data_IF_251798513885
#
_entry.id   IF_251798513885
#
_cell.length_a   1.000
_cell.length_b   1.000
_cell.length_c   1.000
_cell.angle_alpha   90.00
_cell.angle_beta   90.00
_cell.angle_gamma   90.00
#
_symmetry.space_group_name_H-M   'P 1'
#
loop_
_entity.id
_entity.type
_entity.pdbx_description
1 polymer ?
#
# COMPACT_ATOMS: atom_id res chain seq x y z
N UNK A 1 13.12 2.65 1.83
CA UNK A 1 12.42 3.19 3.32
C UNK A 1 11.27 2.28 3.24
N UNK A 2 10.76 1.10 4.05
CA UNK A 2 9.72 0.49 3.56
C UNK A 2 8.24 0.52 4.91
N UNK A 3 6.77 0.90 3.40
CA UNK A 3 6.16 1.64 3.72
C UNK A 3 5.36 0.65 3.88
N UNK A 4 4.08 0.49 4.80
CA UNK A 4 2.94 -0.11 5.28
C UNK A 4 2.14 0.37 4.95
N UNK A 5 0.93 0.22 4.61
CA UNK A 5 -0.48 1.11 3.89
C UNK A 5 -1.28 0.32 4.67
N UNK A 6 -2.38 0.57 5.75
CA UNK A 6 -3.57 -0.05 5.96
C UNK A 6 -4.64 -0.17 4.60
N UNK A 7 -5.36 -0.54 4.40
CA UNK A 7 -6.45 -0.52 3.41
C UNK A 7 -7.57 -1.63 3.79
N UNK A 8 -8.62 -1.51 3.59
CA UNK A 8 -9.65 -2.63 3.35
C UNK A 8 -9.80 -3.01 1.62
N UNK A 9 -9.35 -2.12 0.26
CA UNK A 9 -9.19 -1.99 -0.60
C UNK A 9 -8.01 -1.56 -1.11
N UNK A 10 -7.66 -2.85 -1.55
CA UNK A 10 -5.86 -2.41 -2.00
C UNK A 10 -6.25 -1.70 -3.79
N UNK A 11 -7.49 -2.20 -4.61
CA UNK A 11 -7.58 -2.01 -5.45
C UNK A 11 -8.34 -0.11 -6.18
N UNK A 12 -7.95 0.88 -4.83
CA UNK A 12 -8.60 2.00 -5.10
C UNK A 12 -7.52 2.74 -5.99
N UNK A 13 -8.07 3.61 -6.65
CA UNK A 13 -7.27 4.18 -7.56
C UNK A 13 -5.91 5.17 -7.48
N UNK A 14 -6.79 5.59 -5.79
CA UNK A 14 -5.34 6.36 -4.80
C UNK A 14 -4.42 5.48 -4.56
N UNK A 15 -4.35 4.07 -4.00
CA UNK A 15 -3.63 3.44 -3.72
C UNK A 15 -2.87 2.77 -5.23
N UNK A 16 -3.14 2.69 -6.36
CA UNK A 16 -2.21 2.68 -7.61
C UNK A 16 -1.07 3.40 -7.19
N UNK A 17 -1.81 4.35 -7.44
CA UNK A 17 -0.84 6.14 -7.64
C UNK A 17 0.08 6.41 -6.55
N UNK A 18 -0.03 5.67 -5.51
CA UNK A 18 0.51 5.62 -4.18
C UNK A 18 2.01 4.99 -4.61
N UNK A 19 1.55 3.54 -4.67
CA UNK A 19 2.76 2.78 -5.07
C UNK A 19 3.30 2.67 -6.23
N UNK A 20 2.91 3.65 -7.10
CA UNK A 20 3.60 4.04 -8.37
C UNK A 20 4.44 5.42 -7.72
N UNK A 21 4.03 5.64 -7.10
CA UNK A 21 5.23 7.03 -6.34
C UNK A 21 6.25 6.29 -5.50
N UNK A 22 5.89 5.29 -4.43
CA UNK A 22 7.05 4.94 -3.69
C UNK A 22 7.92 3.77 -4.45
N UNK A 23 7.69 3.56 -5.57
CA UNK A 23 8.57 2.58 -6.70
C UNK A 23 9.23 3.85 -7.47
N UNK A 24 9.29 4.52 -7.45
CA UNK A 24 10.00 5.79 -8.40
C UNK A 24 10.78 6.13 -6.88
N UNK A 25 10.76 6.68 -5.97
CA UNK A 25 11.33 6.96 -4.28
C UNK A 25 12.14 5.59 -4.09
N UNK A 26 11.91 4.14 -4.67
CA UNK A 26 13.19 3.37 -4.63
C UNK A 26 12.48 2.79 -2.86
N UNK A 27 11.13 3.15 -2.77
CA UNK A 27 10.42 2.80 -1.17
C UNK A 27 9.76 1.30 -1.88
N UNK A 28 10.16 0.12 -0.94
CA UNK A 28 9.13 -0.90 -0.36
C UNK A 28 7.68 -0.85 0.07
N UNK A 29 6.99 -1.44 -0.46
CA UNK A 29 5.77 -1.12 -0.20
C UNK A 29 4.74 -2.25 -0.26
N UNK A 30 3.92 -2.43 1.27
CA UNK A 30 3.45 -3.44 1.45
C UNK A 30 1.87 -3.22 1.79
N UNK A 31 0.77 -3.59 1.63
CA UNK A 31 -0.49 -3.62 1.90
C UNK A 31 -0.54 -4.50 3.11
N UNK A 32 -1.05 -3.71 4.07
CA UNK A 32 -2.38 -4.58 5.47
C UNK A 32 -3.17 -4.37 5.24
N UNK A 33 -4.46 -5.30 5.28
CA UNK A 33 -5.94 -5.51 5.40
C UNK A 33 -5.93 -5.48 6.92
N UNK A 34 -6.97 -4.27 7.25
CA UNK A 34 -6.79 -4.29 8.69
C UNK A 34 -8.37 -5.33 9.57
N UNK A 35 -8.78 -5.94 8.25
CA UNK A 35 -10.13 -7.00 8.45
C UNK A 35 -9.43 -8.48 8.66
N UNK A 36 -8.13 -8.62 8.66
CA UNK A 36 -7.45 -9.89 8.51
C UNK A 36 -7.49 -10.48 10.26
N UNK A 37 -8.29 -10.47 10.98
CA UNK A 37 -8.67 -10.47 12.52
C UNK A 37 -9.16 -11.97 12.28
N UNK A 38 -8.35 -12.78 12.22
CA UNK A 38 -8.90 -14.65 12.42
C UNK A 38 -10.21 -14.88 11.96
#
# INVERSE_FOLDING_TARGET
MRLLFLTRNPRLYSMQRFKQACQRAGHEFATLDVLKTN
#
